data_IF_494244065153
#
_entry.id   IF_494244065153
#
_cell.length_a   1.000
_cell.length_b   1.000
_cell.length_c   1.000
_cell.angle_alpha   90.00
_cell.angle_beta   90.00
_cell.angle_gamma   90.00
#
_symmetry.space_group_name_H-M   'P 1'
#
loop_
_entity.id
_entity.type
_entity.pdbx_description
1 polymer ?
#
# COMPACT_ATOMS: atom_id res chain seq x y z
N UNK A 1 2.00 29.91 4.33
CA UNK A 1 0.85 29.20 5.09
C UNK A 1 -0.40 28.75 3.70
N UNK A 2 -0.59 29.93 2.82
CA UNK A 2 -1.54 29.95 1.91
C UNK A 2 -1.03 29.24 0.86
N UNK A 3 0.43 29.48 0.29
CA UNK A 3 0.85 28.32 -1.14
C UNK A 3 1.04 27.42 -0.67
N UNK A 4 1.20 26.35 0.66
CA UNK A 4 1.24 25.12 0.92
C UNK A 4 -0.44 24.91 1.16
N UNK A 5 -1.20 25.35 1.33
CA UNK A 5 -2.52 24.92 1.27
C UNK A 5 -2.89 24.89 -0.42
N UNK A 6 -2.89 25.79 -1.07
CA UNK A 6 -3.06 25.86 -2.47
C UNK A 6 -2.15 25.00 -3.46
N UNK A 7 -1.13 24.21 -2.85
CA UNK A 7 -0.36 23.04 -3.14
C UNK A 7 -0.64 21.96 -3.15
N UNK A 8 -1.23 21.66 -2.00
CA UNK A 8 -1.98 20.49 -1.46
C UNK A 8 -3.03 20.24 -2.04
N UNK A 9 -4.35 21.38 -2.34
CA UNK A 9 -5.57 20.97 -3.44
C UNK A 9 -4.98 20.82 -4.44
N UNK A 10 -3.75 21.43 -5.25
CA UNK A 10 -3.25 21.29 -6.87
C UNK A 10 -3.06 19.79 -6.83
N UNK A 11 -2.29 19.10 -5.94
CA UNK A 11 -1.65 18.25 -5.59
C UNK A 11 -3.01 17.19 -5.96
N UNK A 12 -4.30 17.72 -4.95
CA UNK A 12 -5.12 16.40 -4.72
C UNK A 12 -5.83 16.86 -5.93
N UNK A 13 -6.27 17.67 -6.88
CA UNK A 13 -7.09 17.79 -8.01
C UNK A 13 -6.16 16.65 -8.97
N UNK A 14 -4.95 16.88 -9.51
CA UNK A 14 -3.94 16.17 -10.02
C UNK A 14 -3.78 14.79 -10.09
N UNK A 15 -4.07 14.60 -8.77
CA UNK A 15 -3.98 12.95 -8.18
C UNK A 15 -5.48 12.49 -8.33
N UNK A 16 -6.19 13.33 -8.36
CA UNK A 16 -7.87 12.48 -8.63
C UNK A 16 -7.93 11.34 -7.09
N UNK A 17 -7.92 12.75 -5.91
CA UNK A 17 -7.86 11.77 -4.64
C UNK A 17 -8.80 13.16 -3.55
N UNK A 18 -9.36 13.11 -2.17
CA UNK A 18 -9.09 14.30 -1.61
C UNK A 18 -8.39 14.71 -0.97
N UNK A 19 -8.54 15.55 -0.71
CA UNK A 19 -7.01 16.16 -0.19
C UNK A 19 -6.52 15.47 1.24
N UNK A 20 -7.79 15.19 1.71
CA UNK A 20 -7.75 14.20 3.40
C UNK A 20 -6.66 12.98 2.91
N UNK A 21 -7.00 12.44 2.02
CA UNK A 21 -6.50 10.98 1.24
C UNK A 21 -5.04 11.49 1.02
N UNK A 22 -4.44 12.35 1.18
CA UNK A 22 -2.85 12.73 0.63
C UNK A 22 -2.28 12.32 1.50
N UNK A 23 -2.41 12.64 2.87
CA UNK A 23 -1.89 12.27 3.80
C UNK A 23 -1.44 10.19 4.15
N UNK A 24 -2.70 9.76 3.80
CA UNK A 24 -3.36 7.98 3.95
C UNK A 24 -1.77 7.87 2.34
N UNK A 25 -1.65 8.74 1.60
CA UNK A 25 -1.16 8.11 0.26
C UNK A 25 0.21 8.45 0.91
N UNK A 26 0.83 9.33 1.56
CA UNK A 26 2.28 9.61 1.36
C UNK A 26 2.80 8.75 3.01
N UNK A 27 1.94 8.26 4.04
CA UNK A 27 2.27 7.38 5.12
C UNK A 27 2.36 5.83 4.27
N UNK A 28 1.28 5.64 3.29
CA UNK A 28 1.51 4.59 2.63
C UNK A 28 2.74 4.38 2.24
N UNK A 29 2.81 5.66 1.28
CA UNK A 29 4.23 5.50 0.49
C UNK A 29 5.41 5.03 1.16
N UNK A 30 5.65 5.75 2.21
CA UNK A 30 6.78 5.50 3.13
C UNK A 30 6.92 4.15 4.04
N UNK A 31 5.89 3.87 4.33
CA UNK A 31 5.35 2.36 4.78
C UNK A 31 5.70 1.32 3.98
N UNK A 32 5.31 1.46 2.83
CA UNK A 32 5.71 0.30 1.69
C UNK A 32 7.25 0.43 1.18
N UNK A 33 7.81 1.59 1.21
CA UNK A 33 9.28 1.64 0.90
C UNK A 33 9.93 1.50 1.93
N UNK A 34 9.57 0.98 3.40
CA UNK A 34 10.41 0.51 4.76
C UNK A 34 10.31 -0.48 4.69
N UNK A 35 9.12 -1.35 4.18
CA UNK A 35 9.11 -2.76 3.97
C UNK A 35 9.82 -3.44 3.14
N UNK A 36 10.13 -2.52 1.90
CA UNK A 36 10.71 -3.00 0.10
C UNK A 36 12.35 -2.47 1.41
N UNK A 37 12.65 -1.94 1.57
CA UNK A 37 14.20 -1.42 1.97
C UNK A 37 14.48 -2.20 3.01
N UNK A 38 13.69 -2.42 3.76
CA UNK A 38 13.73 -3.84 5.02
C UNK A 38 14.46 -4.87 5.09
N UNK A 39 13.28 -5.25 3.73
CA UNK A 39 13.32 -7.17 2.78
C UNK A 39 14.73 -6.84 1.76
N UNK A 40 14.98 -6.03 1.30
CA UNK A 40 16.30 -5.90 0.61
C UNK A 40 17.66 -5.71 1.47
N UNK A 41 17.28 -5.29 2.28
CA UNK A 41 18.39 -5.28 3.37
C UNK A 41 18.77 -6.73 4.01
N UNK A 42 18.07 -7.32 4.07
CA UNK A 42 18.35 -8.79 4.58
C UNK A 42 18.76 -9.42 3.43
N UNK A 43 18.86 -9.15 2.02
CA UNK A 43 19.45 -10.08 1.09
C UNK A 43 20.37 -9.09 0.86
N UNK A 44 21.03 -8.52 1.94
CA UNK A 44 22.46 -7.48 1.49
C UNK A 44 22.39 -7.08 0.28
N UNK A 45 21.72 -6.03 -0.39
CA UNK A 45 21.66 -5.27 -1.29
C UNK A 45 22.10 -3.88 -0.93
N UNK A 46 22.71 -3.44 -1.81
CA UNK A 46 23.91 -2.56 -1.58
C UNK A 46 22.27 -1.05 -1.34
N UNK A 47 22.90 0.21 -0.95
CA UNK A 47 21.92 1.52 -1.07
C UNK A 47 20.83 1.70 -1.87
N UNK A 48 21.36 1.74 -3.14
CA UNK A 48 20.91 2.13 -4.32
C UNK A 48 19.89 1.04 -4.73
N UNK A 49 20.22 0.05 -4.28
CA UNK A 49 19.40 -1.35 -5.18
C UNK A 49 18.45 -1.47 -3.75
N UNK A 50 18.43 -1.49 -2.33
CA UNK A 50 17.80 -1.52 -2.06
C UNK A 50 16.46 0.03 -1.86
N UNK A 51 17.24 0.76 -2.35
CA UNK A 51 16.35 2.02 -2.68
C UNK A 51 15.36 1.87 -3.96
N UNK A 52 15.27 0.94 -4.52
CA UNK A 52 14.70 0.40 -6.00
C UNK A 52 13.69 -0.19 -5.85
N UNK A 53 14.15 -1.25 -4.53
CA UNK A 53 13.36 -2.10 -4.13
C UNK A 53 11.95 -1.67 -3.61
N UNK A 54 12.70 -0.56 -2.18
CA UNK A 54 11.63 -0.06 -1.66
C UNK A 54 10.67 1.18 -2.70
N UNK A 55 11.31 1.63 -3.16
CA UNK A 55 10.67 2.54 -4.76
C UNK A 55 9.54 1.65 -5.37
N UNK A 56 10.07 0.71 -5.82
CA UNK A 56 9.31 -0.31 -6.54
C UNK A 56 7.82 -0.94 -5.75
N UNK A 57 8.32 -0.95 -4.86
CA UNK A 57 7.56 -1.01 -3.54
C UNK A 57 6.20 -0.34 -3.35
N UNK A 58 6.95 0.96 -3.40
CA UNK A 58 5.83 2.13 -2.67
C UNK A 58 5.10 2.52 -3.92
N UNK A 59 5.59 2.57 -5.23
CA UNK A 59 4.37 3.07 -6.18
C UNK A 59 4.03 2.36 -6.83
N UNK A 60 4.94 0.76 -7.36
CA UNK A 60 4.43 -0.07 -7.87
C UNK A 60 2.78 -0.78 -7.60
N UNK A 61 2.49 -0.66 -7.13
CA UNK A 61 0.80 -1.08 -6.46
C UNK A 61 0.10 0.12 -7.37
N UNK A 62 0.09 1.48 -7.39
CA UNK A 62 -0.72 2.46 -7.22
C UNK A 62 -0.14 2.89 -9.19
N UNK A 63 0.81 2.27 -9.20
CA UNK A 63 0.92 2.16 -11.07
C UNK A 63 0.46 1.34 -11.66
N UNK A 64 0.13 0.13 -11.01
CA UNK A 64 -0.39 -0.64 -11.98
C UNK A 64 -1.92 -0.49 -11.83
N UNK A 65 -2.74 0.56 -11.03
CA UNK A 65 -4.26 1.40 -10.53
C UNK A 65 -3.64 1.72 -11.88
N UNK A 66 -3.26 3.06 -11.56
CA UNK A 66 -3.30 4.09 -12.64
C UNK A 66 -3.48 3.75 -14.01
N UNK A 67 -2.50 2.80 -14.78
CA UNK A 67 -2.41 2.38 -15.93
C UNK A 67 -3.67 1.83 -16.02
N UNK A 68 -4.15 0.48 -15.23
CA UNK A 68 -5.78 -0.17 -15.86
C UNK A 68 -6.61 0.77 -15.59
N UNK A 69 -6.37 1.98 -14.94
CA UNK A 69 -7.76 3.43 -14.93
C UNK A 69 -7.46 4.21 -16.14
N UNK A 70 -6.70 4.12 -16.72
CA UNK A 70 -6.22 4.85 -18.16
C UNK A 70 -5.52 6.36 -17.77
N UNK A 71 -4.79 6.59 -16.71
CA UNK A 71 -4.36 7.40 -16.18
C UNK A 71 -2.90 7.43 -15.96
N UNK A 72 -2.35 8.63 -16.11
CA UNK A 72 -0.66 8.70 -15.49
C UNK A 72 -0.37 8.15 -14.08
N UNK A 73 0.37 6.96 -14.22
CA UNK A 73 1.14 7.12 -12.70
C UNK A 73 1.50 7.96 -12.00
N UNK A 74 0.44 8.37 -10.95
CA UNK A 74 0.85 9.62 -10.06
C UNK A 74 1.80 9.83 -9.40
N UNK A 75 3.47 9.12 -9.82
CA UNK A 75 4.70 9.52 -9.33
C UNK A 75 5.14 10.42 -10.78
N UNK A 76 4.65 10.18 -11.25
CA UNK A 76 5.29 10.70 -13.29
C UNK A 76 4.76 12.45 -12.75
N UNK A 77 3.98 12.90 -12.10
CA UNK A 77 3.60 14.00 -12.12
C UNK A 77 3.75 14.79 -10.67
N UNK A 78 4.91 14.02 -9.87
CA UNK A 78 5.10 14.82 -9.02
C UNK A 78 6.26 13.85 -8.19
N UNK A 79 7.58 14.51 -7.64
CA UNK A 79 8.84 13.83 -7.41
C UNK A 79 8.59 13.59 -5.79
N UNK A 80 7.89 13.97 -5.29
CA UNK A 80 7.66 14.10 -4.05
C UNK A 80 7.37 12.69 -3.31
N UNK A 81 7.29 11.73 -4.17
CA UNK A 81 7.22 10.32 -3.93
C UNK A 81 8.77 9.41 -3.74
N UNK A 82 9.66 10.32 -4.58
CA UNK A 82 10.99 9.67 -4.77
C UNK A 82 11.80 10.55 -3.55
N UNK A 83 11.25 11.34 -3.01
CA UNK A 83 11.77 11.75 -2.10
C UNK A 83 11.59 11.19 -0.81
N UNK A 84 9.78 10.53 -0.83
CA UNK A 84 9.51 10.13 0.45
C UNK A 84 10.38 8.63 0.35
N UNK A 85 10.79 8.08 -0.41
CA UNK A 85 11.44 7.07 -0.76
C UNK A 85 12.67 6.82 -0.61
N UNK A 86 13.57 8.26 -0.95
CA UNK A 86 14.69 8.69 -0.46
C UNK A 86 15.05 8.89 1.33
N UNK A 87 13.79 9.09 1.91
CA UNK A 87 13.68 9.55 3.51
C UNK A 87 13.83 8.13 4.19
N UNK A 88 12.94 7.35 3.47
CA UNK A 88 12.63 5.76 4.29
C UNK A 88 14.13 5.09 4.19
N UNK A 89 15.12 5.00 2.81
CA UNK A 89 16.24 5.06 3.27
C UNK A 89 17.02 5.14 3.96
N UNK A 90 17.22 6.43 4.36
CA UNK A 90 17.85 7.79 5.32
C UNK A 90 17.22 6.67 7.14
N UNK A 91 16.18 6.60 6.87
CA UNK A 91 15.29 6.23 8.31
C UNK A 91 15.75 4.60 8.54
N UNK A 92 15.53 4.08 7.57
CA UNK A 92 16.50 2.36 7.54
C UNK A 92 17.87 2.15 8.07
N UNK A 93 18.51 3.06 7.79
CA UNK A 93 19.88 3.23 7.72
C UNK A 93 20.44 3.81 9.24
N UNK A 94 19.63 4.86 9.82
CA UNK A 94 19.94 5.32 11.07
C UNK A 94 19.15 4.15 12.19
N UNK A 95 18.33 4.12 11.67
CA UNK A 95 17.42 2.98 12.70
C UNK A 95 18.29 1.21 12.37
N UNK A 96 18.58 1.41 11.61
CA UNK A 96 19.12 -0.70 11.38
C UNK A 96 18.86 -0.98 12.42
N UNK A 97 20.05 -0.93 13.25
CA UNK A 97 19.81 -1.65 14.79
C UNK A 97 18.58 -1.74 15.23
N UNK A 98 18.07 -1.60 15.17
CA UNK A 98 16.38 -1.43 16.11
C UNK A 98 15.65 -2.24 14.98
N UNK A 99 15.36 -1.94 13.88
CA UNK A 99 14.64 -2.28 12.59
C UNK A 99 15.03 -4.09 11.97
N UNK A 100 16.26 -4.07 12.23
CA UNK A 100 16.84 -5.66 12.23
C UNK A 100 17.08 -6.41 13.56
N UNK A 101 16.82 -5.92 14.58
CA UNK A 101 16.63 -6.65 16.02
C UNK A 101 14.93 -7.39 16.24
N UNK A 102 14.08 -6.68 15.24
CA UNK A 102 12.88 -7.08 15.33
C UNK A 102 12.44 -7.95 14.26
N UNK A 103 12.51 -9.14 13.94
CA UNK A 103 12.41 -9.90 12.75
C UNK A 103 11.14 -9.17 11.98
N UNK A 104 9.98 -8.70 12.55
CA UNK A 104 9.12 -8.66 11.86
C UNK A 104 8.68 -7.18 11.19
N UNK A 105 9.95 -6.33 11.60
CA UNK A 105 9.34 -5.15 10.97
C UNK A 105 8.80 -4.59 9.98
N UNK A 106 9.34 -5.67 8.90
CA UNK A 106 8.88 -5.77 7.53
C UNK A 106 7.10 -5.92 7.46
N UNK A 107 6.85 -6.62 8.30
CA UNK A 107 5.48 -7.34 7.89
C UNK A 107 4.42 -6.04 8.49
N UNK A 108 5.00 -5.33 9.91
CA UNK A 108 4.49 -3.88 10.06
C UNK A 108 4.42 -3.45 9.05
N UNK A 109 5.04 -2.65 8.64
CA UNK A 109 5.55 -1.64 7.50
C UNK A 109 4.45 -2.16 6.06
N UNK A 110 4.63 -3.36 5.74
CA UNK A 110 3.83 -3.90 4.50
C UNK A 110 2.56 -3.98 4.91
N UNK A 111 2.07 -4.45 6.46
CA UNK A 111 0.42 -4.23 6.70
C UNK A 111 -0.11 -2.73 6.80
N UNK A 112 0.61 -2.27 7.23
CA UNK A 112 0.19 -0.48 7.15
C UNK A 112 0.21 0.02 5.42
N UNK A 113 1.27 -0.29 4.99
CA UNK A 113 1.39 0.43 3.51
C UNK A 113 -0.03 -0.25 2.64
N UNK A 114 -0.22 -1.95 3.47
CA UNK A 114 -1.07 -2.66 2.13
C UNK A 114 -2.97 -2.19 2.62
N UNK A 115 -2.73 -2.27 3.97
CA UNK A 115 -4.64 -1.18 4.53
C UNK A 115 -4.49 0.30 4.17
N UNK A 116 -3.73 1.14 3.95
CA UNK A 116 -3.61 2.56 3.18
C UNK A 116 -4.22 2.83 1.80
N UNK A 117 -3.11 1.88 1.14
CA UNK A 117 -3.02 2.02 -0.46
C UNK A 117 -4.48 1.02 -0.91
N UNK A 118 -5.09 0.27 -0.01
CA UNK A 118 -6.24 -0.63 -0.18
C UNK A 118 -7.59 0.84 -0.23
N UNK A 119 -7.43 1.60 0.40
CA UNK A 119 -8.55 2.31 0.69
C UNK A 119 -8.18 3.58 -0.39
N UNK A 120 -7.06 3.81 -1.03
CA UNK A 120 -6.80 5.08 -1.71
C UNK A 120 -7.04 4.16 -3.20
N UNK A 121 -6.71 3.05 -3.06
CA UNK A 121 -7.40 2.42 -4.26
C UNK A 121 -8.63 2.58 -4.97
N UNK A 122 -9.41 2.21 -3.47
CA UNK A 122 -10.69 2.04 -3.48
C UNK A 122 -11.59 3.77 -3.91
N UNK A 123 -11.24 4.37 -3.26
CA UNK A 123 -11.70 5.79 -3.25
C UNK A 123 -11.15 6.67 -4.67
N UNK A 124 -10.04 6.42 -5.00
CA UNK A 124 -9.91 7.17 -6.63
C UNK A 124 -10.42 6.27 -7.60
N UNK A 125 -10.76 4.84 -7.63
CA UNK A 125 -11.39 4.29 -8.06
C UNK A 125 -12.81 4.62 -8.21
N UNK A 126 -14.00 5.37 -7.14
CA UNK A 126 -14.74 5.42 -7.31
C UNK A 126 -15.02 7.18 -7.92
N UNK A 127 -13.88 7.68 -7.48
CA UNK A 127 -13.78 9.21 -8.20
C UNK A 127 -13.88 9.24 -9.27
N UNK A 128 -13.56 8.33 -10.27
CA UNK A 128 -13.11 8.04 -11.36
C UNK A 128 -14.69 7.58 -12.24
N UNK A 129 -15.72 7.17 -11.53
CA UNK A 129 -17.21 6.76 -11.52
C UNK A 129 -16.97 5.12 -12.10
N UNK A 130 -16.68 4.21 -11.60
CA UNK A 130 -16.51 2.71 -11.68
C UNK A 130 -17.42 2.49 -10.75
N UNK A 131 -18.47 1.35 -10.56
CA UNK A 131 -19.11 0.64 -9.52
C UNK A 131 -18.09 0.20 -8.61
N UNK A 132 -18.66 -0.03 -6.99
CA UNK A 132 -17.79 -0.38 -6.00
C UNK A 132 -17.60 -1.86 -6.28
N UNK A 133 -17.54 -2.94 -7.04
CA UNK A 133 -16.98 -4.03 -7.38
C UNK A 133 -15.85 -4.03 -7.74
N UNK A 134 -15.65 -3.05 -8.86
CA UNK A 134 -14.28 -2.34 -9.00
C UNK A 134 -13.54 -2.06 -8.33
N UNK A 135 -14.47 -1.30 -7.51
CA UNK A 135 -12.69 -0.29 -6.44
C UNK A 135 -12.72 -1.37 -5.51
N UNK A 136 -13.21 -2.20 -5.26
CA UNK A 136 -12.64 -2.75 -4.12
C UNK A 136 -11.69 -3.73 -4.89
N UNK A 137 -11.94 -4.17 -5.85
CA UNK A 137 -10.80 -5.00 -7.11
C UNK A 137 -9.83 -4.01 -7.00
N UNK A 138 -9.97 -3.01 -7.55
CA UNK A 138 -8.43 -2.26 -7.57
C UNK A 138 -7.74 -1.40 -6.28
N UNK A 139 -8.55 -1.54 -5.01
CA UNK A 139 -7.73 -1.56 -3.88
C UNK A 139 -7.07 -2.53 -3.36
N UNK A 140 -7.68 -3.66 -4.03
CA UNK A 140 -6.89 -4.70 -3.15
C UNK A 140 -5.58 -4.91 -4.42
N UNK A 141 -5.68 -4.64 -5.92
CA UNK A 141 -5.02 -4.57 -6.43
C UNK A 141 -3.52 -3.79 -5.72
N UNK A 142 -4.11 -2.23 -5.94
CA UNK A 142 -3.36 -1.46 -5.42
C UNK A 142 -2.38 -2.13 -4.16
N UNK A 143 -3.54 -2.13 -3.30
CA UNK A 143 -2.32 -2.53 -1.92
C UNK A 143 -1.57 -3.58 -2.25
N UNK A 144 -1.98 -4.59 -2.66
CA UNK A 144 -1.18 -6.59 -3.06
C UNK A 144 -0.05 -6.24 -4.04
N UNK A 145 -0.20 -5.40 -4.68
CA UNK A 145 0.53 -5.53 -5.85
C UNK A 145 2.08 -4.92 -5.83
N UNK A 146 2.25 -3.86 -5.21
CA UNK A 146 3.60 -3.14 -4.49
C UNK A 146 4.46 -4.07 -3.92
N UNK A 147 3.73 -5.17 -3.15
CA UNK A 147 4.42 -6.74 -1.84
C UNK A 147 4.56 -7.41 -3.17
N UNK A 148 4.00 -7.83 -3.96
CA UNK A 148 4.09 -8.42 -5.40
C UNK A 148 5.35 -8.52 -6.09
N UNK A 149 5.30 -7.02 -6.25
CA UNK A 149 6.99 -6.54 -7.14
C UNK A 149 8.14 -6.64 -6.54
N UNK A 150 7.91 -6.53 -4.82
CA UNK A 150 8.77 -6.42 -3.96
C UNK A 150 9.37 -7.96 -4.10
N UNK A 151 8.23 -8.62 -3.78
CA UNK A 151 8.69 -9.89 -3.42
C UNK A 151 9.51 -10.53 -4.68
N UNK A 152 9.43 -10.35 -5.74
CA UNK A 152 9.71 -10.77 -7.17
C UNK A 152 11.19 -10.25 -7.23
N UNK A 153 11.03 -8.88 -7.15
CA UNK A 153 12.31 -8.50 -7.33
C UNK A 153 13.52 -8.85 -6.25
N UNK A 154 13.32 -9.05 -5.02
CA UNK A 154 14.25 -9.91 -3.68
C UNK A 154 14.35 -11.34 -4.19
N UNK A 155 13.58 -11.89 -5.43
CA UNK A 155 13.61 -13.20 -5.70
C UNK A 155 12.98 -14.26 -4.36
N UNK A 156 11.97 -13.92 -3.87
CA UNK A 156 11.16 -14.66 -3.17
C UNK A 156 9.62 -15.03 -3.82
N UNK A 157 9.23 -16.35 -2.97
CA UNK A 157 7.48 -16.48 -3.40
C UNK A 157 6.59 -15.15 -3.09
N UNK A 158 5.98 -14.30 -3.79
CA UNK A 158 4.87 -13.48 -3.33
C UNK A 158 4.15 -13.89 -2.22
N UNK A 159 4.14 -12.65 -1.22
CA UNK A 159 2.89 -13.36 -0.43
C UNK A 159 1.24 -13.77 -0.68
N UNK A 160 1.26 -13.13 -2.04
CA UNK A 160 -0.41 -13.47 -2.34
C UNK A 160 -0.55 -14.98 -2.96
N UNK A 161 0.58 -15.49 -2.83
CA UNK A 161 0.86 -16.94 -3.49
C UNK A 161 0.99 -18.33 -2.56
N UNK A 162 1.49 -17.02 -1.25
CA UNK A 162 1.85 -17.86 0.28
C UNK A 162 0.14 -18.82 0.66
N UNK A 163 -0.05 -19.12 1.57
CA UNK A 163 -0.90 -19.78 2.08
C UNK A 163 -1.70 -18.41 3.52
N UNK A 164 -0.98 -17.23 3.14
CA UNK A 164 -1.28 -16.26 4.24
C UNK A 164 -2.57 -15.72 3.47
N UNK A 165 -3.31 -15.09 4.42
CA UNK A 165 -4.48 -14.07 3.85
C UNK A 165 -3.57 -12.70 3.69
N UNK A 166 -3.31 -12.39 2.56
CA UNK A 166 -2.97 -11.08 1.97
C UNK A 166 -4.33 -10.06 1.73
N UNK A 167 -4.21 -10.63 -0.22
CA UNK A 167 -5.19 -10.03 -0.86
C UNK A 167 -6.88 -9.81 -0.25
N UNK A 168 -6.86 -11.02 0.80
CA UNK A 168 -8.22 -10.91 1.15
C UNK A 168 -8.36 -10.54 1.81
N UNK A 169 -7.38 -9.70 2.86
CA UNK A 169 -7.52 -8.81 3.71
C UNK A 169 -7.91 -7.44 3.51
N UNK A 170 -7.75 -7.29 2.16
CA UNK A 170 -7.53 -5.99 1.38
C UNK A 170 -9.06 -5.89 0.89
N UNK A 171 -9.60 -7.16 0.12
CA UNK A 171 -11.21 -7.30 0.21
C UNK A 171 -12.10 -7.17 1.09
N UNK A 172 -11.70 -7.59 1.93
CA UNK A 172 -12.62 -7.33 3.75
C UNK A 172 -12.90 -6.25 3.82
N UNK A 173 -11.49 -5.48 4.06
CA UNK A 173 -11.53 -4.13 4.40
C UNK A 173 -12.56 -3.32 2.94
N UNK A 174 -12.40 -3.51 2.11
CA UNK A 174 -13.10 -2.92 0.82
C UNK A 174 -14.38 -3.13 0.74
N UNK A 175 -14.81 -4.24 1.33
CA UNK A 175 -16.12 -4.92 1.67
C UNK A 175 -16.53 -3.95 2.90
N UNK A 176 -15.97 -3.70 4.03
CA UNK A 176 -16.34 -2.23 5.14
C UNK A 176 -16.65 -1.29 4.03
N UNK A 177 -15.16 -0.59 3.55
CA UNK A 177 -15.49 0.37 2.74
C UNK A 177 -17.05 0.59 2.23
N UNK A 178 -17.07 -0.39 1.08
CA UNK A 178 -18.67 -0.10 0.48
C UNK A 178 -19.62 -0.41 1.21
N UNK A 179 -19.91 -0.95 2.20
CA UNK A 179 -21.09 -0.76 3.15
C UNK A 179 -21.00 0.57 3.69
N UNK A 180 -20.47 0.92 4.14
CA UNK A 180 -20.09 2.34 4.91
C UNK A 180 -20.92 3.63 3.74
N UNK A 181 -20.06 3.40 2.47
CA UNK A 181 -20.06 4.56 1.63
C UNK A 181 -21.30 4.57 1.16
N UNK A 182 -21.96 3.18 0.77
CA UNK A 182 -23.65 2.74 0.49
C UNK A 182 -24.57 3.82 1.75
N UNK A 183 -23.95 3.66 2.73
CA UNK A 183 -24.55 4.29 4.01
C UNK A 183 -24.74 5.68 4.26
N UNK A 184 -24.15 6.73 3.02
CA UNK A 184 -23.42 8.01 3.19
C UNK A 184 -22.32 8.08 4.10
N UNK A 185 -21.64 7.35 5.03
CA UNK A 185 -20.85 7.47 6.09
C UNK A 185 -19.42 8.64 4.84
N UNK A 186 -19.21 9.63 6.00
CA UNK A 186 -17.94 10.49 4.97
C UNK A 186 -16.67 9.56 4.86
N UNK A 187 -16.04 9.52 3.73
CA UNK A 187 -14.92 9.17 2.70
C UNK A 187 -14.54 8.77 4.29
N UNK A 188 -13.58 9.34 4.83
CA UNK A 188 -12.57 9.27 5.78
C UNK A 188 -12.95 8.52 7.17
N UNK A 189 -14.12 8.20 7.58
CA UNK A 189 -14.90 7.27 8.24
C UNK A 189 -14.81 5.86 7.98
N UNK A 190 -15.05 5.77 6.83
CA UNK A 190 -15.12 4.52 5.79
C UNK A 190 -13.61 4.31 5.43
N UNK A 191 -12.76 4.84 5.17
CA UNK A 191 -11.20 4.41 5.16
C UNK A 191 -10.47 4.47 6.31
N UNK A 192 -10.84 4.94 7.83
CA UNK A 192 -10.45 4.52 8.60
C UNK A 192 -10.83 3.11 9.33
N UNK A 193 -12.01 2.90 9.24
CA UNK A 193 -12.96 1.71 9.47
C UNK A 193 -12.09 0.29 8.17
N UNK A 194 -11.87 1.02 7.19
CA UNK A 194 -11.36 -0.44 6.37
C UNK A 194 -9.85 -0.39 6.52
N UNK A 195 -9.08 0.27 6.76
CA UNK A 195 -7.61 0.34 7.10
C UNK A 195 -7.45 -0.76 8.27
N UNK A 196 -8.72 -0.42 9.79
CA UNK A 196 -8.51 -1.51 10.74
C UNK A 196 -8.68 -2.73 10.35
N UNK A 197 -9.90 -2.86 9.32
CA UNK A 197 -10.35 -4.16 9.16
C UNK A 197 -9.24 -4.76 8.06
N UNK A 198 -8.49 -4.03 7.88
CA UNK A 198 -7.20 -4.92 6.74
C UNK A 198 -5.97 -5.48 7.79
N UNK A 199 -5.90 -4.37 8.71
CA UNK A 199 -4.80 -4.63 9.61
C UNK A 199 -5.15 -6.03 10.60
N UNK A 200 -6.39 -5.28 11.00
CA UNK A 200 -6.74 -6.82 12.19
C UNK A 200 -6.83 -8.55 11.35
N UNK A 201 -7.20 -8.41 10.02
CA UNK A 201 -7.27 -9.43 9.45
C UNK A 201 -6.08 -10.03 9.25
N UNK A 202 -4.93 -9.22 9.12
CA UNK A 202 -3.60 -9.67 8.65
C UNK A 202 -3.09 -10.01 9.83
N UNK A 203 -3.17 -9.28 10.84
CA UNK A 203 -2.74 -9.68 12.13
C UNK A 203 -3.35 -10.56 13.03
N UNK A 204 -4.67 -11.10 12.81
CA UNK A 204 -5.32 -12.14 13.49
C UNK A 204 -4.68 -13.62 12.89
N UNK A 205 -4.50 -13.32 11.34
CA UNK A 205 -4.17 -14.43 9.96
C UNK A 205 -2.55 -14.92 10.57
N UNK A 206 -1.98 -13.82 10.85
CA UNK A 206 -0.69 -14.44 11.62
C UNK A 206 -0.36 -15.02 12.53
N UNK A 207 -1.24 -14.31 13.70
CA UNK A 207 -1.26 -14.83 14.81
C UNK A 207 -1.73 -15.99 15.05
N UNK A 208 -3.02 -16.12 14.19
CA UNK A 208 -3.58 -17.61 14.85
C UNK A 208 -3.22 -18.46 13.65
N UNK A 209 -2.13 -18.10 12.97
CA UNK A 209 -2.00 -19.20 11.55
C UNK A 209 -3.34 -19.67 10.66
N UNK A 210 -3.95 -18.36 10.32
CA UNK A 210 -4.92 -18.92 9.24
C UNK A 210 -4.54 -19.17 7.87
N UNK A 211 -4.66 -20.05 7.62
CA UNK A 211 -4.61 -20.43 6.14
C UNK A 211 -5.77 -20.82 5.13
N UNK A 212 -5.33 -20.45 3.80
CA UNK A 212 -6.63 -21.19 2.71
C UNK A 212 -6.07 -22.09 2.71
N UNK A 213 -6.94 -23.15 1.66
CA UNK A 213 -7.07 -24.57 1.39
C UNK A 213 -5.67 -24.78 0.34
N UNK A 214 -4.99 -25.49 0.04
CA UNK A 214 -3.98 -25.80 -0.87
C UNK A 214 -4.82 -26.74 -2.06
N UNK A 215 -4.78 -25.92 -3.39
CA UNK A 215 -5.10 -26.71 -4.66
C UNK A 215 -5.07 -28.18 -4.48
N UNK A 216 -4.43 -29.05 -4.84
CA UNK A 216 -4.17 -30.46 -4.96
C UNK A 216 -4.09 -30.57 -5.98
N UNK A 217 -2.61 -30.32 -6.79
CA UNK A 217 -2.53 -30.94 -8.14
C UNK A 217 -2.51 -32.93 -8.45
N UNK A 218 -2.83 -33.02 -9.07
CA UNK A 218 -2.88 -34.71 -8.71
C UNK A 218 -1.50 -35.08 -9.35
#
# INVERSE_FOLDING_TARGET
MQDAAEWINLLAQTLRIPTSFLLIEFIGTFAFALSGIRLASAKQFDVFGAWIVGMATAIGGGTFRDVMLGVNPFWMTNEIYFIWCALAVLFVHIFAKYLVKQKNTWFIFDTIGLALFNVVGIEKTLQMGFPLWTAITMGSVTGAAGGVIRDVLINEVPLIFRKDIYALACVAGGIVYSILHTMDFNPNISALFSSIVVIAVRCFSVKFHWHLPIVKGE
#
